data_IF_469719768198
#
_entry.id   IF_469719768198
#
_cell.length_a   1.000
_cell.length_b   1.000
_cell.length_c   1.000
_cell.angle_alpha   90.00
_cell.angle_beta   90.00
_cell.angle_gamma   90.00
#
_symmetry.space_group_name_H-M   'P 1'
#
loop_
_entity.id
_entity.type
_entity.pdbx_description
1 polymer ?
#
# COMPACT_ATOMS: atom_id res chain seq x y z
N UNK A 1 16.50 23.56 -11.40
CA UNK A 1 15.54 22.90 -10.65
C UNK A 1 15.60 21.59 -10.31
N UNK A 2 15.55 21.13 -9.40
CA UNK A 2 15.20 19.58 -8.66
C UNK A 2 14.26 20.06 -8.79
N UNK A 3 13.51 18.40 -9.40
CA UNK A 3 12.16 17.74 -9.69
C UNK A 3 11.27 17.43 -8.12
N UNK A 4 10.61 18.22 -7.79
CA UNK A 4 9.21 17.51 -6.78
C UNK A 4 9.06 16.17 -6.67
N UNK A 5 9.41 15.39 -7.30
CA UNK A 5 9.42 13.82 -7.10
C UNK A 5 10.72 13.51 -7.22
N UNK A 6 11.95 13.96 -7.35
CA UNK A 6 13.38 13.49 -6.55
C UNK A 6 13.18 12.50 -5.26
N UNK A 7 13.34 11.63 -5.01
CA UNK A 7 13.51 11.15 -3.84
C UNK A 7 14.08 12.35 -2.68
N UNK A 8 13.10 11.96 -1.24
CA UNK A 8 13.05 13.27 -0.56
C UNK A 8 14.58 13.05 0.28
N UNK A 9 15.46 12.24 0.13
CA UNK A 9 16.79 12.46 0.59
C UNK A 9 17.32 13.08 -0.43
N UNK A 10 17.58 13.47 -1.46
CA UNK A 10 18.21 14.41 -2.50
C UNK A 10 17.55 15.66 -2.41
N UNK A 11 16.18 15.87 -2.28
CA UNK A 11 15.31 16.90 -1.95
C UNK A 11 16.13 17.58 -0.56
N UNK A 12 16.48 17.00 0.62
CA UNK A 12 16.97 17.30 1.75
C UNK A 12 18.42 17.50 1.68
N UNK A 13 19.38 16.75 1.12
CA UNK A 13 20.83 17.31 0.84
C UNK A 13 20.70 18.58 -0.22
N UNK A 14 20.04 19.02 -0.71
CA UNK A 14 19.64 20.07 -1.42
C UNK A 14 19.40 21.29 -0.68
N UNK A 15 19.03 21.44 0.20
CA UNK A 15 18.56 22.21 1.42
C UNK A 15 19.72 22.82 1.69
N UNK A 16 20.51 21.28 2.64
CA UNK A 16 21.91 21.50 3.47
C UNK A 16 22.97 22.53 2.22
N UNK A 17 23.00 21.73 1.36
CA UNK A 17 23.73 22.18 0.42
C UNK A 17 23.97 23.75 0.03
N UNK A 18 22.55 24.20 0.34
CA UNK A 18 21.90 25.53 -0.31
C UNK A 18 22.47 26.36 0.51
N UNK A 19 22.46 26.04 1.94
CA UNK A 19 23.12 27.03 2.96
C UNK A 19 24.79 27.24 2.98
N UNK A 20 25.11 26.62 1.90
CA UNK A 20 26.74 27.14 2.06
C UNK A 20 27.55 27.46 0.62
N UNK A 21 28.08 27.87 0.56
CA UNK A 21 29.59 28.97 -0.65
C UNK A 21 30.19 28.10 -0.91
N UNK A 22 30.04 27.03 -1.83
CA UNK A 22 31.19 25.78 -2.15
C UNK A 22 31.96 26.37 -3.51
N UNK A 23 33.50 26.00 -3.22
CA UNK A 23 34.36 25.84 -4.70
C UNK A 23 34.88 24.44 -4.67
N UNK A 24 34.13 24.10 -6.00
CA UNK A 24 34.59 22.98 -6.77
C UNK A 24 35.84 22.74 -7.49
N UNK A 25 36.52 21.82 -6.42
CA UNK A 25 37.94 21.31 -7.16
C UNK A 25 38.18 19.94 -7.54
N UNK A 26 38.83 19.78 -8.42
CA UNK A 26 38.33 18.43 -9.35
C UNK A 26 39.87 17.83 -8.31
N UNK A 27 40.25 16.33 -7.81
CA UNK A 27 40.92 15.30 -7.48
C UNK A 27 41.45 15.01 -8.17
N UNK A 28 42.57 14.75 -8.50
CA UNK A 28 43.15 13.19 -9.35
C UNK A 28 42.93 12.24 -8.65
N UNK A 29 42.48 10.99 -9.52
CA UNK A 29 41.82 9.43 -9.29
C UNK A 29 43.55 8.99 -8.31
N UNK A 30 44.81 9.59 -8.41
CA UNK A 30 46.10 9.28 -8.13
C UNK A 30 45.96 9.92 -6.41
N UNK A 31 45.24 10.82 -6.18
CA UNK A 31 45.33 11.85 -4.97
C UNK A 31 43.94 11.24 -3.69
N UNK A 32 42.63 10.32 -4.11
CA UNK A 32 41.90 10.22 -3.63
C UNK A 32 41.61 9.05 -2.77
N UNK A 33 42.50 7.79 -3.13
CA UNK A 33 42.56 6.26 -2.10
C UNK A 33 41.12 5.88 -2.75
N UNK A 34 40.62 5.07 -2.13
CA UNK A 34 39.71 3.85 -2.58
C UNK A 34 38.36 4.36 -2.43
N UNK A 35 38.02 5.15 -3.94
CA UNK A 35 36.53 5.25 -4.07
C UNK A 35 35.71 4.17 -4.15
N UNK A 36 34.85 3.76 -3.41
CA UNK A 36 33.81 2.89 -3.91
C UNK A 36 33.53 2.39 -5.72
N UNK A 37 33.23 1.12 -5.78
CA UNK A 37 33.19 0.75 -6.98
C UNK A 37 31.93 1.31 -8.11
N UNK A 38 31.04 1.87 -7.41
CA UNK A 38 29.78 2.74 -8.03
C UNK A 38 30.39 4.15 -8.49
N UNK A 39 31.15 4.58 -7.43
CA UNK A 39 31.42 6.10 -8.06
C UNK A 39 32.43 5.73 -9.58
N UNK A 40 33.18 4.98 -9.59
CA UNK A 40 33.98 4.65 -10.86
C UNK A 40 33.18 4.53 -12.12
N UNK A 41 31.80 3.85 -11.93
CA UNK A 41 31.05 3.21 -12.83
C UNK A 41 30.31 4.23 -13.32
N UNK A 42 30.80 5.70 -13.80
CA UNK A 42 30.03 6.84 -14.22
C UNK A 42 30.73 6.67 -15.45
N UNK A 43 30.15 6.21 -16.40
CA UNK A 43 31.03 6.33 -18.32
C UNK A 43 31.33 7.82 -18.25
N UNK A 44 32.32 8.01 -18.64
CA UNK A 44 33.08 9.62 -19.07
C UNK A 44 31.81 10.30 -19.77
N UNK A 45 31.30 10.77 -19.55
CA UNK A 45 30.07 11.71 -20.13
C UNK A 45 31.15 13.19 -20.62
N UNK A 46 31.09 13.36 -21.89
CA UNK A 46 31.84 14.80 -22.00
C UNK A 46 31.34 15.70 -21.59
N UNK A 47 32.01 16.65 -20.92
CA UNK A 47 31.59 18.17 -20.66
C UNK A 47 29.90 18.69 -21.67
N UNK A 48 29.19 18.19 -20.98
CA UNK A 48 27.66 18.81 -21.34
C UNK A 48 27.36 20.22 -21.24
N UNK A 49 27.35 20.97 -21.78
CA UNK A 49 26.70 21.92 -21.68
C UNK A 49 25.62 21.92 -21.02
N UNK A 50 25.24 23.32 -20.38
CA UNK A 50 23.96 23.39 -19.61
C UNK A 50 22.63 23.21 -20.42
N UNK A 51 22.30 23.99 -21.62
CA UNK A 51 21.08 23.51 -22.72
C UNK A 51 21.40 21.69 -23.27
N UNK A 52 22.85 21.07 -22.91
CA UNK A 52 22.09 19.48 -23.66
C UNK A 52 21.74 18.84 -22.21
N UNK A 53 22.28 19.46 -20.59
CA UNK A 53 21.35 19.19 -19.84
C UNK A 53 19.90 19.11 -19.42
N UNK A 54 19.77 20.44 -20.08
CA UNK A 54 18.62 21.02 -19.95
C UNK A 54 17.72 19.83 -20.96
N UNK A 55 18.35 19.92 -22.10
CA UNK A 55 17.58 18.97 -22.96
C UNK A 55 17.26 17.76 -22.44
N UNK A 56 18.19 17.53 -21.79
CA UNK A 56 18.11 15.93 -21.13
C UNK A 56 16.94 15.96 -19.97
N UNK A 57 16.91 16.30 -19.20
CA UNK A 57 15.56 16.61 -18.35
C UNK A 57 14.52 16.74 -19.04
N UNK A 58 14.42 17.57 -20.24
CA UNK A 58 13.31 17.55 -21.08
C UNK A 58 12.82 16.55 -21.51
N UNK A 59 13.83 15.43 -22.20
CA UNK A 59 13.64 14.12 -22.77
C UNK A 59 12.97 13.43 -21.66
N UNK A 60 13.94 13.34 -20.44
CA UNK A 60 13.21 12.63 -19.41
C UNK A 60 11.73 12.82 -18.90
N UNK A 61 11.56 14.18 -18.90
CA UNK A 61 10.42 14.90 -18.33
C UNK A 61 9.37 14.11 -19.32
N UNK A 62 9.56 14.05 -20.98
CA UNK A 62 8.87 13.64 -21.96
C UNK A 62 8.52 12.16 -21.33
N UNK A 63 9.51 11.35 -21.41
CA UNK A 63 10.01 9.94 -21.37
C UNK A 63 8.93 9.61 -20.13
N UNK A 64 8.92 10.16 -19.08
CA UNK A 64 7.96 9.98 -17.74
C UNK A 64 6.45 10.36 -18.67
N UNK A 65 6.28 10.98 -19.00
CA UNK A 65 4.73 11.43 -19.37
C UNK A 65 4.09 10.53 -20.93
N UNK A 66 4.85 9.87 -21.35
CA UNK A 66 4.90 8.89 -22.18
C UNK A 66 4.57 7.38 -21.79
N UNK A 67 4.94 7.21 -20.28
CA UNK A 67 5.02 5.94 -20.34
C UNK A 67 3.78 5.59 -19.45
N UNK A 68 3.64 7.40 -18.29
CA UNK A 68 2.46 6.89 -17.94
C UNK A 68 0.82 7.10 -18.96
N UNK A 69 1.17 7.91 -19.67
CA UNK A 69 -0.17 7.56 -21.32
C UNK A 69 -0.03 6.46 -21.35
N UNK A 70 0.85 5.64 -21.75
CA UNK A 70 1.28 3.80 -22.26
C UNK A 70 1.02 3.11 -21.14
N UNK A 71 1.29 3.23 -19.77
CA UNK A 71 0.44 2.47 -18.85
C UNK A 71 -0.70 2.79 -18.19
N UNK A 72 -1.63 3.45 -18.85
CA UNK A 72 -2.97 3.76 -18.79
C UNK A 72 -3.93 3.20 -19.66
N UNK A 73 -4.65 2.65 -19.28
CA UNK A 73 -5.46 1.86 -20.54
C UNK A 73 -6.74 2.54 -21.21
N UNK A 74 -6.61 4.17 -21.13
CA UNK A 74 -7.36 4.98 -21.92
C UNK A 74 -6.42 5.68 -22.76
N UNK A 75 -6.54 5.64 -23.69
CA UNK A 75 -5.64 6.36 -25.07
C UNK A 75 -5.89 7.11 -24.52
N UNK A 76 -4.51 8.23 -25.24
CA UNK A 76 -4.13 9.57 -25.00
C UNK A 76 -5.19 10.36 -25.83
N UNK A 77 -5.63 9.55 -27.38
CA UNK A 77 -6.81 9.95 -28.03
C UNK A 77 -8.27 10.60 -27.07
N UNK A 78 -8.74 9.02 -26.71
CA UNK A 78 -10.05 9.52 -25.63
C UNK A 78 -9.85 10.84 -24.53
N UNK A 79 -8.53 10.72 -23.83
CA UNK A 79 -8.22 11.96 -23.42
C UNK A 79 -8.23 13.00 -23.82
N UNK A 80 -8.18 13.19 -25.21
CA UNK A 80 -8.04 14.80 -25.99
C UNK A 80 -9.24 14.95 -26.58
N UNK A 81 -10.15 14.19 -27.35
CA UNK A 81 -11.40 14.38 -27.77
C UNK A 81 -12.02 14.86 -26.50
N UNK A 82 -12.40 14.41 -25.04
CA UNK A 82 -13.08 14.42 -23.89
C UNK A 82 -12.72 15.78 -23.02
N UNK A 83 -11.67 16.30 -22.97
CA UNK A 83 -11.65 17.93 -22.28
C UNK A 83 -12.46 18.67 -22.80
N UNK A 84 -13.02 19.12 -24.07
CA UNK A 84 -13.64 20.03 -24.42
C UNK A 84 -15.04 19.46 -24.15
N UNK A 85 -15.32 18.78 -23.32
CA UNK A 85 -16.73 18.73 -22.98
C UNK A 85 -16.81 18.50 -21.25
N UNK A 86 -15.79 18.64 -20.73
CA UNK A 86 -15.66 18.66 -19.16
C UNK A 86 -15.44 20.30 -18.87
N UNK A 87 -16.36 21.38 -18.58
CA UNK A 87 -16.11 22.44 -18.23
C UNK A 87 -15.33 23.06 -17.04
N UNK A 88 -15.08 22.11 -15.94
CA UNK A 88 -14.00 22.56 -15.47
C UNK A 88 -12.90 22.10 -16.09
N UNK A 89 -12.32 21.07 -16.56
CA UNK A 89 -11.01 20.74 -16.91
C UNK A 89 -10.80 22.17 -18.02
N UNK A 90 -11.52 22.39 -18.97
CA UNK A 90 -11.36 23.82 -19.93
C UNK A 90 -11.19 24.68 -19.48
N UNK A 91 -11.91 25.37 -18.13
CA UNK A 91 -11.65 26.49 -17.51
C UNK A 91 -9.96 26.56 -16.83
N UNK A 92 -9.70 25.21 -16.54
CA UNK A 92 -8.60 25.36 -15.75
C UNK A 92 -7.28 25.25 -16.49
N UNK A 93 -7.28 24.30 -17.76
CA UNK A 93 -6.49 24.34 -19.01
C UNK A 93 -6.28 25.96 -19.64
N UNK A 94 -7.75 26.60 -20.08
CA UNK A 94 -7.64 28.21 -20.59
C UNK A 94 -6.80 28.78 -19.74
N UNK A 95 -7.27 28.82 -18.28
CA UNK A 95 -6.44 29.72 -17.13
C UNK A 95 -4.91 29.25 -17.07
N UNK A 96 -4.70 28.27 -17.21
CA UNK A 96 -3.15 27.76 -17.20
C UNK A 96 -2.59 28.19 -18.78
N UNK A 97 -3.06 27.94 -20.08
CA UNK A 97 -2.34 28.60 -20.88
C UNK A 97 -2.31 30.10 -20.69
N UNK A 98 -3.09 30.72 -20.51
CA UNK A 98 -3.51 32.46 -20.19
C UNK A 98 -2.80 33.00 -19.56
N UNK A 99 -2.06 32.07 -18.84
CA UNK A 99 -1.30 33.14 -17.29
C UNK A 99 -2.37 33.61 -15.96
N UNK A 100 -3.75 33.59 -16.70
CA UNK A 100 -4.44 34.52 -15.47
C UNK A 100 -5.30 33.69 -14.88
N UNK A 101 -5.34 33.96 -13.65
CA UNK A 101 -6.37 32.98 -12.83
C UNK A 101 -7.50 33.85 -12.35
N UNK A 102 -8.79 33.41 -11.82
CA UNK A 102 -9.91 34.76 -11.29
C UNK A 102 -9.23 34.95 -9.95
N UNK A 103 -9.31 36.08 -9.76
CA UNK A 103 -9.42 36.53 -8.23
C UNK A 103 -9.98 36.56 -7.50
N UNK A 104 -11.14 36.49 -7.88
CA UNK A 104 -12.14 35.34 -6.53
C UNK A 104 -12.76 33.89 -7.08
N UNK A 105 -11.89 32.95 -7.50
CA UNK A 105 -11.93 31.65 -8.06
C UNK A 105 -13.49 30.81 -7.48
N UNK A 106 -14.49 30.39 -8.03
CA UNK A 106 -15.53 29.40 -7.57
C UNK A 106 -14.57 28.20 -6.79
N UNK A 107 -15.53 27.88 -5.75
CA UNK A 107 -14.52 26.40 -4.93
C UNK A 107 -14.03 25.37 -5.94
N UNK A 108 -14.78 25.20 -7.17
CA UNK A 108 -13.92 23.97 -7.99
C UNK A 108 -12.55 24.14 -8.39
N UNK A 109 -12.52 25.88 -9.19
CA UNK A 109 -11.34 25.92 -9.58
C UNK A 109 -10.57 26.91 -8.46
N UNK A 110 -11.04 27.16 -7.35
CA UNK A 110 -9.94 27.51 -5.75
C UNK A 110 -8.97 26.33 -5.45
N UNK A 111 -9.35 25.21 -5.65
CA UNK A 111 -8.54 24.14 -5.10
C UNK A 111 -7.40 23.73 -6.38
N UNK A 112 -7.70 24.35 -7.83
CA UNK A 112 -6.90 24.02 -8.56
C UNK A 112 -5.94 25.10 -8.97
N UNK A 113 -6.45 26.37 -8.37
CA UNK A 113 -5.61 27.43 -8.19
C UNK A 113 -4.87 27.70 -7.39
N UNK A 114 -4.65 27.17 -6.03
CA UNK A 114 -4.19 26.50 -4.91
C UNK A 114 -2.61 26.03 -5.73
N UNK A 115 -3.04 24.86 -6.26
CA UNK A 115 -2.21 23.48 -6.93
C UNK A 115 -1.29 24.30 -8.16
N UNK A 116 -1.59 25.74 -9.06
CA UNK A 116 -1.14 25.92 -9.59
C UNK A 116 0.00 25.54 -10.32
N UNK A 117 1.23 25.88 -9.79
CA UNK A 117 2.95 25.31 -9.82
C UNK A 117 2.77 23.92 -10.19
N UNK A 118 1.70 22.93 -9.25
CA UNK A 118 2.24 21.48 -9.95
C UNK A 118 1.09 20.97 -11.12
N UNK A 119 0.33 22.11 -11.45
CA UNK A 119 -0.38 21.62 -13.32
C UNK A 119 0.26 22.48 -14.47
N UNK A 120 0.12 20.97 -15.34
CA UNK A 120 0.79 21.74 -16.86
C UNK A 120 0.21 20.95 -18.02
N UNK A 121 0.02 21.27 -18.92
CA UNK A 121 -0.71 20.96 -20.40
C UNK A 121 0.27 20.85 -21.41
N UNK A 122 0.23 19.31 -21.50
CA UNK A 122 0.89 18.72 -22.86
C UNK A 122 0.30 17.97 -23.60
N UNK A 123 0.83 17.83 -25.00
CA UNK A 123 -0.38 17.15 -25.88
C UNK A 123 -1.91 17.56 -25.68
N UNK A 124 -2.56 18.45 -25.32
CA UNK A 124 -4.25 19.17 -25.14
C UNK A 124 -4.72 17.80 -23.49
N UNK A 125 -3.63 17.55 -23.11
CA UNK A 125 -4.12 16.74 -22.06
C UNK A 125 -3.69 17.00 -20.32
N UNK A 126 -3.96 17.39 -19.42
CA UNK A 126 -4.14 18.45 -18.57
C UNK A 126 -3.46 17.55 -17.57
N UNK A 127 -2.28 17.76 -16.79
CA UNK A 127 -1.51 17.22 -15.68
C UNK A 127 -1.52 17.93 -14.41
N UNK A 128 -1.81 16.38 -13.30
CA UNK A 128 -1.42 17.56 -12.00
C UNK A 128 -0.14 16.48 -11.78
N UNK A 129 1.24 17.66 -11.53
CA UNK A 129 2.71 16.67 -11.49
C UNK A 129 3.18 15.76 -12.53
N UNK A 130 3.16 14.75 -12.47
CA UNK A 130 3.27 13.68 -13.69
C UNK A 130 2.09 12.62 -13.61
N UNK A 131 1.00 13.08 -13.48
CA UNK A 131 -0.96 12.04 -13.51
C UNK A 131 -1.42 13.10 -14.75
N UNK A 132 -2.40 12.31 -15.34
CA UNK A 132 -3.20 13.32 -16.06
C UNK A 132 -4.46 13.16 -15.30
N UNK A 133 -4.63 14.31 -15.53
CA UNK A 133 -6.22 14.94 -15.10
C UNK A 133 -7.14 14.16 -15.70
N UNK A 134 -8.31 13.14 -15.22
CA UNK A 134 -9.17 12.48 -15.96
C UNK A 134 -10.61 13.14 -15.70
N UNK A 135 -11.09 13.48 -16.83
CA UNK A 135 -12.38 13.79 -17.03
C UNK A 135 -13.77 13.27 -16.52
N UNK A 136 -14.77 13.75 -15.98
CA UNK A 136 -16.09 13.28 -15.19
C UNK A 136 -16.17 12.23 -15.82
N UNK A 137 -16.73 12.25 -17.26
CA UNK A 137 -17.22 10.79 -18.10
C UNK A 137 -16.12 9.94 -17.92
N UNK A 138 -14.56 9.67 -18.16
CA UNK A 138 -13.87 8.56 -18.13
C UNK A 138 -13.64 8.07 -16.68
N UNK A 139 -13.65 8.75 -15.90
CA UNK A 139 -13.74 8.22 -14.58
C UNK A 139 -14.08 6.76 -13.91
N UNK A 140 -14.90 6.30 -14.53
CA UNK A 140 -15.80 5.59 -14.71
C UNK A 140 -15.32 4.25 -15.67
N UNK A 141 -14.78 4.68 -16.24
CA UNK A 141 -13.37 3.71 -17.49
C UNK A 141 -12.28 3.19 -16.78
N UNK A 142 -11.60 4.32 -15.90
CA UNK A 142 -10.69 4.07 -14.82
C UNK A 142 -10.61 3.93 -14.20
N UNK A 143 -11.47 4.09 -13.49
CA UNK A 143 -12.44 3.50 -12.07
C UNK A 143 -12.16 1.51 -12.25
N UNK A 144 -12.91 1.04 -13.09
CA UNK A 144 -12.91 -0.45 -13.15
C UNK A 144 -11.34 -1.06 -13.90
N UNK A 145 -11.01 -0.20 -14.57
CA UNK A 145 -9.34 -1.03 -15.22
C UNK A 145 -8.62 -0.92 -13.78
N UNK A 146 -8.41 0.17 -12.69
CA UNK A 146 -7.74 0.26 -12.02
C UNK A 146 -8.19 -0.66 -10.92
N UNK A 147 -9.21 -1.50 -11.29
CA UNK A 147 -9.65 -1.97 -9.88
C UNK A 147 -9.50 -3.78 -10.82
N UNK A 148 -9.14 -3.76 -12.19
CA UNK A 148 -9.42 -5.05 -12.95
C UNK A 148 -8.09 -5.68 -11.79
N UNK A 149 -8.54 -7.18 -11.96
CA UNK A 149 -8.05 -8.96 -11.38
C UNK A 149 -8.45 -8.28 -9.80
N UNK A 150 -9.49 -7.43 -9.18
CA UNK A 150 -9.48 -7.41 -8.22
C UNK A 150 -8.34 -6.60 -6.98
N UNK A 151 -7.47 -6.26 -7.41
CA UNK A 151 -6.15 -5.97 -6.36
C UNK A 151 -6.76 -5.51 -4.93
N UNK A 152 -6.07 -5.45 -3.62
CA UNK A 152 -6.27 -4.63 -2.63
C UNK A 152 -6.57 -3.09 -2.60
N UNK A 153 -7.26 -2.40 -2.22
CA UNK A 153 -7.74 -1.75 -1.80
C UNK A 153 -6.62 -0.32 -2.14
N UNK A 154 -5.33 -0.60 -1.30
CA UNK A 154 -3.98 0.07 -1.37
C UNK A 154 -3.03 -0.29 -2.28
N UNK A 155 -3.04 -1.23 -3.12
CA UNK A 155 -2.75 -1.57 -4.38
C UNK A 155 -3.67 -0.49 -5.72
N UNK A 156 -4.57 -0.35 -5.48
CA UNK A 156 -5.49 0.53 -6.33
C UNK A 156 -5.15 1.78 -5.97
N UNK A 157 -4.93 2.30 -4.72
CA UNK A 157 -4.39 3.77 -4.54
C UNK A 157 -3.32 3.92 -4.96
N UNK A 158 -2.35 2.84 -4.90
CA UNK A 158 -1.02 3.33 -5.34
C UNK A 158 -0.70 3.30 -7.10
N UNK A 159 -1.86 2.72 -7.69
CA UNK A 159 -1.69 2.92 -9.47
C UNK A 159 -1.95 3.74 -9.76
N UNK A 160 -3.44 4.35 -9.01
CA UNK A 160 -3.85 6.02 -9.23
C UNK A 160 -2.92 6.95 -9.02
N UNK A 161 -2.25 6.63 -8.13
CA UNK A 161 -0.87 7.91 -7.58
C UNK A 161 -0.01 7.52 -7.79
N UNK A 162 -0.08 6.74 -9.13
CA UNK A 162 1.19 6.78 -10.30
C UNK A 162 0.82 7.37 -11.70
N UNK A 163 -0.36 7.32 -11.83
CA UNK A 163 -0.57 7.57 -13.30
C UNK A 163 -2.03 8.85 -13.78
N UNK A 164 -3.05 8.82 -12.41
CA UNK A 164 -4.48 9.37 -12.86
C UNK A 164 -4.69 10.07 -11.56
N UNK A 165 -5.03 11.58 -11.86
CA UNK A 165 -5.73 12.65 -10.65
C UNK A 165 -6.82 13.22 -11.22
N UNK A 166 -8.21 12.95 -10.04
CA UNK A 166 -9.01 14.11 -9.78
C UNK A 166 -9.03 14.42 -8.18
N UNK A 167 -9.62 15.44 -8.16
CA UNK A 167 -10.04 16.04 -6.59
C UNK A 167 -10.85 14.79 -5.60
N UNK A 168 -11.53 13.79 -5.83
CA UNK A 168 -12.12 12.48 -4.98
C UNK A 168 -11.62 11.56 -4.97
N UNK A 169 -10.72 11.25 -6.17
CA UNK A 169 -10.16 9.92 -6.62
C UNK A 169 -9.85 8.45 -5.25
N UNK A 170 -9.41 9.04 -4.31
CA UNK A 170 -9.17 7.84 -3.23
C UNK A 170 -10.99 7.37 -2.76
N UNK A 171 -11.82 8.62 -2.58
CA UNK A 171 -13.42 8.31 -2.20
C UNK A 171 -13.92 7.36 -3.39
N UNK A 172 -13.71 8.04 -4.70
CA UNK A 172 -14.28 7.24 -5.50
C UNK A 172 -13.59 5.71 -5.97
N UNK A 173 -12.47 5.79 -5.59
CA UNK A 173 -11.98 3.95 -5.83
C UNK A 173 -12.61 3.13 -4.47
N UNK A 174 -12.65 3.73 -3.44
CA UNK A 174 -13.22 3.49 -2.23
C UNK A 174 -14.69 2.81 -2.12
N UNK A 175 -15.36 3.67 -2.65
CA UNK A 175 -16.74 3.58 -3.08
C UNK A 175 -17.12 2.38 -4.40
N UNK A 176 -15.95 2.30 -5.62
CA UNK A 176 -16.21 1.51 -6.21
C UNK A 176 -15.78 -0.55 -5.67
N UNK A 177 -14.60 -0.16 -5.27
CA UNK A 177 -14.13 -1.47 -4.53
C UNK A 177 -14.91 -1.80 -3.24
N UNK A 178 -15.73 -0.97 -2.85
CA UNK A 178 -17.31 -1.50 -1.93
C UNK A 178 -18.43 -1.84 -2.77
N UNK A 179 -18.79 -1.13 -3.90
CA UNK A 179 -19.41 -2.09 -4.58
C UNK A 179 -19.39 -3.18 -5.63
N UNK A 180 -17.72 -3.80 -5.30
CA UNK A 180 -17.87 -4.62 -6.15
C UNK A 180 -18.05 -6.13 -5.33
N UNK A 181 -18.60 -6.76 -5.99
CA UNK A 181 -19.33 -7.80 -5.39
C UNK A 181 -18.11 -9.38 -5.37
N UNK A 182 -17.96 -9.13 -6.25
CA UNK A 182 -15.69 -10.45 -5.68
C UNK A 182 -15.39 -9.99 -4.54
N UNK A 183 -15.34 -9.06 -4.49
CA UNK A 183 -14.29 -7.91 -2.99
C UNK A 183 -15.02 -8.33 -1.96
N UNK A 184 -16.35 -7.86 -2.13
CA UNK A 184 -17.06 -8.27 -1.10
C UNK A 184 -17.40 -9.88 -0.17
N UNK A 185 -17.57 -10.86 -1.21
CA UNK A 185 -16.99 -12.26 -1.06
C UNK A 185 -16.17 -12.22 -0.81
N UNK A 186 -14.89 -12.49 -0.93
CA UNK A 186 -13.77 -12.39 -0.70
C UNK A 186 -12.98 -11.41 0.47
N UNK A 187 -14.02 -10.66 1.48
CA UNK A 187 -13.49 -9.95 2.39
C UNK A 187 -13.47 -10.82 3.42
N UNK A 188 -12.20 -10.75 4.08
CA UNK A 188 -12.40 -11.07 5.57
C UNK A 188 -13.32 -11.00 6.31
N UNK A 189 -14.08 -12.13 7.30
CA UNK A 189 -15.60 -11.90 8.18
C UNK A 189 -14.63 -10.71 9.17
N UNK A 190 -15.09 -9.61 9.69
CA UNK A 190 -14.76 -9.00 11.04
C UNK A 190 -14.79 -10.00 11.56
N UNK A 191 -13.49 -9.71 12.83
CA UNK A 191 -13.75 -10.80 14.21
C UNK A 191 -14.79 -10.67 14.95
N UNK A 192 -15.88 -12.01 14.71
CA UNK A 192 -16.99 -12.15 15.26
C UNK A 192 -17.28 -12.04 16.56
N UNK A 193 -15.88 -11.80 17.48
CA UNK A 193 -16.18 -11.45 19.02
C UNK A 193 -14.67 -11.05 19.45
N UNK A 194 -14.27 -10.17 20.56
CA UNK A 194 -13.20 -10.02 21.33
C UNK A 194 -13.27 -11.40 21.81
N UNK A 195 -11.96 -11.76 22.22
CA UNK A 195 -11.55 -12.76 22.52
C UNK A 195 -11.69 -12.44 24.38
N UNK A 196 -12.51 -13.42 25.16
CA UNK A 196 -12.85 -13.04 26.21
C UNK A 196 -11.83 -14.25 26.96
N UNK A 197 -10.58 -13.87 28.06
CA UNK A 197 -9.87 -14.80 28.72
C UNK A 197 -11.13 -15.47 29.80
N UNK A 198 -10.53 -16.41 30.10
CA UNK A 198 -10.83 -17.21 30.98
C UNK A 198 -10.74 -16.90 32.32
N UNK A 199 -10.99 -16.77 33.37
CA UNK A 199 -11.13 -16.09 35.15
C UNK A 199 -9.54 -16.49 35.27
N UNK A 200 -8.86 -16.24 35.88
CA UNK A 200 -7.29 -16.66 36.76
C UNK A 200 -7.86 -17.42 37.67
N UNK A 201 -7.75 -18.78 37.47
CA UNK A 201 -8.14 -19.89 38.66
C UNK A 201 -7.02 -19.04 40.03
N UNK A 202 -7.12 -19.67 41.16
CA UNK A 202 -6.59 -19.47 42.61
C UNK A 202 -6.14 -20.35 43.23
N UNK A 203 -6.71 -21.79 42.67
CA UNK A 203 -6.18 -23.31 43.26
C UNK A 203 -5.50 -23.93 41.96
N UNK A 204 -5.02 -25.58 42.54
CA UNK A 204 -4.87 -26.13 41.37
C UNK A 204 -6.26 -27.10 41.55
N UNK A 205 -6.00 -27.68 40.26
CA UNK A 205 -7.08 -28.50 39.69
C UNK A 205 -9.04 -27.61 39.69
N UNK A 206 -8.47 -26.55 40.01
CA UNK A 206 -10.24 -25.95 39.78
C UNK A 206 -10.57 -25.88 38.43
N UNK A 207 -9.97 -25.57 37.02
CA UNK A 207 -10.17 -25.99 36.42
C UNK A 207 -9.21 -26.82 35.13
N UNK A 208 -9.30 -27.74 34.65
CA UNK A 208 -8.73 -28.67 33.77
C UNK A 208 -8.71 -28.20 32.22
N UNK A 209 -8.00 -28.16 31.54
CA UNK A 209 -8.31 -28.65 29.57
C UNK A 209 -7.54 -29.83 29.30
N UNK A 210 -8.83 -30.69 29.00
CA UNK A 210 -8.20 -31.87 28.34
C UNK A 210 -8.20 -31.32 26.82
N UNK A 211 -6.84 -32.11 26.02
CA UNK A 211 -7.45 -32.15 24.82
C UNK A 211 -6.32 -33.58 24.08
N UNK A 212 -6.92 -33.97 22.99
CA UNK A 212 -6.12 -35.02 22.16
C UNK A 212 -5.20 -34.81 21.81
N UNK A 213 -4.03 -35.46 21.63
CA UNK A 213 -2.76 -35.54 20.91
C UNK A 213 -2.42 -36.53 20.10
N UNK A 214 -2.05 -36.45 18.89
CA UNK A 214 -2.20 -37.72 17.95
C UNK A 214 -2.84 -38.04 16.82
N UNK A 215 -2.03 -38.62 15.79
CA UNK A 215 -1.61 -40.05 16.09
C UNK A 215 -0.15 -39.93 16.81
N UNK A 216 1.17 -40.30 17.04
CA UNK A 216 2.24 -39.67 17.24
C UNK A 216 3.23 -41.85 17.28
N UNK A 217 3.24 -42.09 16.30
CA UNK A 217 4.05 -43.08 15.96
C UNK A 217 2.86 -44.09 16.51
N UNK A 218 1.21 -44.12 15.57
CA UNK A 218 0.14 -44.78 16.10
C UNK A 218 -0.59 -45.06 17.05
N UNK A 219 0.15 -43.77 17.84
CA UNK A 219 -0.45 -43.92 19.24
C UNK A 219 -1.70 -42.66 19.83
N UNK A 220 -2.39 -42.56 20.38
CA UNK A 220 -3.55 -41.42 19.98
C UNK A 220 -2.94 -41.22 21.94
N UNK A 221 -2.75 -39.79 22.50
CA UNK A 221 -2.41 -39.53 24.01
C UNK A 221 -4.04 -38.65 24.12
N UNK A 222 -4.12 -38.90 25.85
CA UNK A 222 -5.23 -37.67 26.19
C UNK A 222 -4.41 -37.18 27.04
N UNK A 223 -4.06 -35.50 26.57
CA UNK A 223 -3.28 -34.34 27.42
C UNK A 223 -4.36 -34.03 28.27
N UNK A 224 -4.42 -33.93 29.73
CA UNK A 224 -5.14 -33.17 30.68
C UNK A 224 -4.11 -31.90 31.46
N UNK A 225 -4.40 -30.74 31.26
CA UNK A 225 -3.36 -29.65 31.71
C UNK A 225 -4.33 -28.74 32.85
N UNK A 226 -3.48 -28.34 34.19
CA UNK A 226 -4.11 -28.12 35.42
C UNK A 226 -4.33 -26.21 34.80
N UNK A 227 -5.13 -25.39 35.01
CA UNK A 227 -5.24 -23.92 34.61
C UNK A 227 -4.67 -23.02 35.50
N UNK A 228 -4.47 -23.73 36.88
CA UNK A 228 -3.75 -22.69 37.92
C UNK A 228 -2.09 -23.33 37.72
N UNK A 229 -1.40 -24.03 37.80
CA UNK A 229 -0.42 -24.47 38.26
C UNK A 229 0.63 -24.80 36.48
N UNK A 230 -0.22 -25.39 35.59
CA UNK A 230 -0.17 -25.15 34.23
C UNK A 230 0.97 -26.78 33.86
N UNK A 231 0.33 -27.62 35.10
CA UNK A 231 0.84 -28.96 35.31
C UNK A 231 0.56 -30.18 34.01
N UNK A 232 0.67 -30.68 33.25
CA UNK A 232 0.75 -31.33 32.24
C UNK A 232 0.20 -32.79 32.64
N UNK A 233 -0.34 -33.81 32.65
CA UNK A 233 -0.87 -35.39 33.03
C UNK A 233 -1.32 -35.45 31.46
N UNK A 234 0.04 -37.15 30.67
CA UNK A 234 -0.42 -37.37 29.23
C UNK A 234 -0.49 -38.94 29.53
N UNK A 235 -1.94 -39.31 29.19
CA UNK A 235 -2.00 -40.65 29.26
C UNK A 235 -2.17 -41.01 27.39
N UNK A 236 -1.64 -42.20 27.51
CA UNK A 236 -1.17 -43.09 26.14
C UNK A 236 -2.54 -43.72 26.38
N UNK A 237 -3.31 -43.62 25.44
CA UNK A 237 -4.71 -44.42 24.88
C UNK A 237 -3.82 -45.88 24.05
N UNK A 238 -4.75 -46.93 24.49
CA UNK A 238 -4.57 -48.45 24.61
C UNK A 238 -5.39 -48.99 23.35
N UNK A 239 -6.49 -48.21 22.87
CA UNK A 239 -7.97 -48.87 21.92
C UNK A 239 -8.43 -47.32 21.84
N UNK A 240 -9.00 -47.60 20.24
CA UNK A 240 -9.52 -46.51 19.99
C UNK A 240 -11.13 -46.26 20.55
N UNK A 241 -11.40 -46.93 21.15
CA UNK A 241 -12.85 -47.02 21.88
C UNK A 241 -13.10 -46.46 23.49
N UNK A 242 -13.03 -44.92 23.57
CA UNK A 242 -13.63 -43.95 24.60
C UNK A 242 -14.66 -43.29 23.91
N UNK A 243 -14.48 -42.97 22.98
CA UNK A 243 -15.68 -41.52 22.58
C UNK A 243 -16.69 -42.01 22.40
N UNK A 244 -17.10 -43.65 23.20
CA UNK A 244 -18.56 -44.09 23.54
C UNK A 244 -19.17 -43.72 24.72
N UNK A 245 -18.68 -43.81 25.69
CA UNK A 245 -18.96 -43.77 27.47
C UNK A 245 -19.09 -42.36 28.10
N UNK A 246 -18.27 -41.44 27.18
CA UNK A 246 -18.35 -39.92 27.73
C UNK A 246 -19.49 -39.21 27.70
N UNK A 247 -20.84 -39.53 27.08
CA UNK A 247 -22.15 -38.81 26.60
C UNK A 247 -22.82 -38.72 27.85
N UNK A 248 -22.93 -39.79 28.61
CA UNK A 248 -23.89 -39.93 29.95
C UNK A 248 -24.18 -39.91 30.98
N UNK A 249 -23.43 -40.48 31.66
CA UNK A 249 -23.01 -41.14 32.94
C UNK A 249 -21.67 -40.92 34.25
N UNK A 250 -20.50 -40.99 33.41
CA UNK A 250 -19.34 -41.17 33.63
C UNK A 250 -18.48 -40.31 34.16
N UNK A 251 -19.25 -39.21 33.94
CA UNK A 251 -18.07 -37.46 34.89
C UNK A 251 -18.22 -37.48 36.48
N UNK A 252 -18.84 -38.27 37.18
CA UNK A 252 -18.58 -38.46 38.60
C UNK A 252 -17.57 -39.55 38.88
N UNK A 253 -17.25 -40.39 38.07
CA UNK A 253 -16.76 -41.82 38.31
C UNK A 253 -15.08 -40.95 38.26
N UNK A 254 -14.67 -40.55 37.40
CA UNK A 254 -13.17 -40.45 37.01
C UNK A 254 -12.69 -39.37 38.14
N UNK A 255 -13.36 -38.33 38.75
CA UNK A 255 -12.88 -37.03 40.02
C UNK A 255 -12.73 -38.20 41.13
N UNK A 256 -13.29 -39.31 40.78
CA UNK A 256 -12.84 -39.91 42.26
C UNK A 256 -11.71 -41.31 42.05
N UNK A 257 -11.38 -41.57 40.87
CA UNK A 257 -9.97 -42.24 40.62
C UNK A 257 -8.86 -40.82 40.63
N UNK A 258 -9.10 -40.32 40.00
CA UNK A 258 -8.40 -39.37 39.81
C UNK A 258 -7.43 -38.68 41.37
N UNK A 259 -8.63 -38.87 42.05
CA UNK A 259 -7.91 -38.18 43.71
C UNK A 259 -7.23 -39.82 44.27
N UNK A 260 -7.14 -40.87 43.87
CA UNK A 260 -7.03 -42.16 44.53
C UNK A 260 -5.66 -42.38 43.99
N UNK A 261 -4.96 -41.59 42.47
CA UNK A 261 -3.75 -41.72 41.94
C UNK A 261 -2.92 -40.60 42.51
N UNK A 262 -3.45 -39.53 43.14
CA UNK A 262 -2.00 -38.72 44.04
C UNK A 262 -3.00 -39.04 45.47
N UNK A 263 -2.77 -39.95 46.23
CA UNK A 263 -2.10 -40.35 47.31
C UNK A 263 -1.03 -41.03 47.86
#
# INVERSE_FOLDING_TARGET
>A
MVPIYTANRLQRWKLILMGYVYSLEYRSTTEFGEADALSRLIPAKPNQTEDVVIAKIEQDILAVYEATIKALPVTRILIQDEPDKDEEIVKVTRALKQGVWPSKPGEEIHNWKASQHTLSVQDGCLYFGHRIVVSKSLRGAVLKQLHDGHPEMTRVKMLARGYVYWTNINKDIEENVQKCRYCQETTKMPRKTVLSSWPKEKKPWNRVHIDFAGPINGTMYVVVVDSYSKWPEVLEMSSSTVILEMSSSTVKATLRELKMLIA
#
